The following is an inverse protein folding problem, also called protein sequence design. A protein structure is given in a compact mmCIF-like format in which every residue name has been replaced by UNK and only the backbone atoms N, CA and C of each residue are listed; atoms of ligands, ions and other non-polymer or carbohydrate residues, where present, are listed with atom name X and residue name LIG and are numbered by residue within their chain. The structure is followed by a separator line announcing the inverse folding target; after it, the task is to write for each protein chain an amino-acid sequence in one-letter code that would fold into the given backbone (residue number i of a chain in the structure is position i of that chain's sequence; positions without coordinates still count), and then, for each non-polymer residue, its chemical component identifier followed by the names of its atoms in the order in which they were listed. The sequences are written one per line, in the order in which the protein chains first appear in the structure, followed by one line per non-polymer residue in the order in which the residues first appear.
data_IF_152041065821
#
_entry.id   IF_152041065821
#
_cell.length_a   1.000
_cell.length_b   1.000
_cell.length_c   1.000
_cell.angle_alpha   90.00
_cell.angle_beta   90.00
_cell.angle_gamma   90.00
#
_symmetry.space_group_name_H-M   'P 1'
#
loop_
_entity.id
_entity.type
_entity.pdbx_description
1 polymer ?
#
# COMPACT_ATOMS: atom_id res chain seq x y z
N UNK A 1 -8.69 22.41 -8.89
CA UNK A 1 -8.31 21.37 -8.51
C UNK A 1 -9.34 20.12 -7.86
N UNK A 2 -8.46 18.73 -7.61
CA UNK A 2 -9.27 18.14 -7.48
C UNK A 2 -9.13 17.90 -6.09
N UNK A 3 -9.88 17.20 -5.46
CA UNK A 3 -10.26 16.32 -4.34
C UNK A 3 -10.20 14.97 -3.67
N UNK A 4 -9.07 14.90 -2.31
CA UNK A 4 -8.69 13.57 -2.45
C UNK A 4 -9.47 13.27 -1.28
N UNK A 5 -9.88 11.98 -1.69
CA UNK A 5 -10.88 10.78 -0.75
C UNK A 5 -10.39 9.93 0.37
N UNK A 6 -10.80 9.83 1.38
CA UNK A 6 -10.29 9.00 2.56
C UNK A 6 -10.99 8.27 3.06
N UNK A 7 -10.86 6.98 3.01
CA UNK A 7 -11.71 5.88 3.05
C UNK A 7 -11.27 4.79 4.59
N UNK A 8 -11.69 4.52 5.74
CA UNK A 8 -10.89 3.62 6.41
C UNK A 8 -12.12 2.15 5.62
N UNK A 9 -11.06 1.60 5.18
CA UNK A 9 -11.91 0.11 5.01
C UNK A 9 -11.48 -0.57 6.96
N UNK A 10 -13.01 -1.47 6.87
CA UNK A 10 -12.95 -1.58 8.12
C UNK A 10 -14.39 -2.68 8.04
N UNK A 11 -14.46 -3.82 8.75
CA UNK A 11 -15.64 -4.71 8.83
C UNK A 11 -15.23 -6.20 8.75
N UNK A 12 -16.30 -7.21 8.13
CA UNK A 12 -15.92 -8.06 7.73
C UNK A 12 -15.27 -7.93 6.25
N UNK A 13 -14.39 -9.40 6.24
CA UNK A 13 -13.99 -9.55 4.58
C UNK A 13 -15.07 -8.77 3.12
N UNK A 14 -16.48 -9.95 3.75
CA UNK A 14 -17.63 -9.32 2.88
C UNK A 14 -17.91 -7.70 2.74
N UNK A 15 -17.98 -7.05 4.26
CA UNK A 15 -18.03 -5.45 3.97
C UNK A 15 -17.02 -5.05 3.21
N UNK A 16 -15.81 -5.43 3.23
CA UNK A 16 -14.76 -4.37 2.86
C UNK A 16 -14.89 -5.03 1.30
N UNK A 17 -14.87 -6.01 0.73
CA UNK A 17 -15.07 -6.33 -0.95
C UNK A 17 -15.90 -5.05 -0.92
N UNK A 18 -17.41 -5.39 -0.55
CA UNK A 18 -19.00 -4.24 -0.92
C UNK A 18 -17.91 -2.82 -1.05
N UNK A 19 -17.50 -2.13 -0.01
CA UNK A 19 -16.73 -0.99 0.30
C UNK A 19 -15.64 -0.82 -1.31
N UNK A 20 -14.90 -2.04 -1.31
CA UNK A 20 -14.04 -1.69 -2.82
C UNK A 20 -14.85 -1.95 -3.99
N UNK A 21 -15.59 -2.69 -4.05
CA UNK A 21 -16.63 -2.59 -5.19
C UNK A 21 -17.39 -1.37 -5.37
N UNK A 22 -18.18 -0.91 -4.55
CA UNK A 22 -18.63 0.57 -4.86
C UNK A 22 -17.52 1.78 -5.57
N UNK A 23 -16.48 1.57 -4.76
CA UNK A 23 -15.48 3.01 -4.81
C UNK A 23 -15.22 2.29 -6.51
N UNK A 24 -14.96 1.32 -7.12
CA UNK A 24 -14.50 1.07 -8.47
C UNK A 24 -15.40 1.22 -9.27
N UNK A 25 -16.44 1.01 -9.04
CA UNK A 25 -17.55 1.25 -9.98
C UNK A 25 -17.43 2.90 -10.25
N UNK A 26 -17.29 4.00 -8.94
CA UNK A 26 -17.07 5.30 -8.85
C UNK A 26 -15.93 5.50 -9.68
N UNK A 27 -14.93 4.80 -9.90
CA UNK A 27 -13.87 5.35 -9.87
C UNK A 27 -13.31 4.71 -11.66
N UNK A 28 -14.54 3.90 -12.11
CA UNK A 28 -14.22 3.48 -13.70
C UNK A 28 -13.18 2.86 -13.72
N UNK A 29 -13.10 1.56 -12.94
CA UNK A 29 -11.78 0.54 -12.94
C UNK A 29 -11.22 -0.34 -13.94
N UNK A 30 -11.99 -0.23 -15.17
CA UNK A 30 -11.96 -1.68 -15.89
C UNK A 30 -11.18 -1.39 -16.56
N UNK A 31 -10.16 -0.47 -16.69
CA UNK A 31 -9.15 0.01 -17.84
C UNK A 31 -7.83 -0.80 -17.32
N UNK A 32 -8.54 -1.36 -15.87
CA UNK A 32 -7.43 -2.19 -15.18
C UNK A 32 -7.76 -3.39 -14.61
N UNK A 33 -6.63 -4.35 -15.52
CA UNK A 33 -6.89 -5.80 -16.03
C UNK A 33 -6.99 -6.66 -14.48
N UNK A 34 -6.14 -6.14 -13.65
CA UNK A 34 -6.30 -7.06 -12.58
C UNK A 34 -6.76 -6.56 -11.12
N UNK A 35 -8.00 -5.72 -11.83
CA UNK A 35 -8.90 -4.93 -10.32
C UNK A 35 -9.55 -5.65 -9.17
N UNK A 36 -9.84 -6.70 -9.69
CA UNK A 36 -10.40 -8.13 -9.41
C UNK A 36 -8.59 -8.68 -7.97
N UNK A 37 -8.03 -8.81 -8.15
CA UNK A 37 -7.00 -8.66 -7.43
C UNK A 37 -6.30 -8.10 -6.48
N UNK A 38 -6.33 -6.37 -6.84
CA UNK A 38 -6.26 -5.34 -6.36
C UNK A 38 -7.29 -5.08 -5.57
N UNK A 39 -8.58 -5.33 -5.56
CA UNK A 39 -9.53 -5.46 -4.62
C UNK A 39 -9.38 -6.27 -3.48
N UNK A 40 -8.92 -7.86 -3.78
CA UNK A 40 -8.80 -8.69 -3.11
C UNK A 40 -7.64 -8.75 -2.16
N UNK A 41 -6.18 -8.02 -2.58
CA UNK A 41 -5.89 -7.32 -1.56
C UNK A 41 -5.50 -6.90 -0.42
N UNK A 42 -6.69 -5.71 -0.93
CA UNK A 42 -6.88 -4.88 0.37
C UNK A 42 -7.82 -5.52 0.89
N UNK A 43 -8.49 -6.33 0.94
CA UNK A 43 -9.65 -7.27 1.92
C UNK A 43 -8.90 -8.12 2.86
N UNK A 44 -7.77 -8.46 2.04
CA UNK A 44 -6.81 -9.67 2.81
C UNK A 44 -5.86 -8.72 4.27
N UNK A 45 -5.53 -7.41 3.30
CA UNK A 45 -4.85 -6.23 4.23
C UNK A 45 -5.88 -5.82 5.41
N UNK A 46 -6.94 -5.03 5.11
CA UNK A 46 -8.02 -4.78 5.81
C UNK A 46 -8.50 -5.39 7.32
N UNK A 47 -8.43 -6.85 7.11
CA UNK A 47 -8.93 -8.16 8.22
C UNK A 47 -8.06 -8.63 8.40
N UNK A 48 -6.32 -8.18 8.56
CA UNK A 48 -5.18 -8.81 9.20
C UNK A 48 -5.35 -7.98 10.53
N UNK A 49 -5.45 -8.27 11.43
CA UNK A 49 -4.79 -8.22 13.09
C UNK A 49 -3.99 -7.07 12.80
N UNK A 50 -4.19 -5.76 13.17
CA UNK A 50 -3.05 -5.04 13.63
C UNK A 50 -2.39 -4.19 12.87
N UNK A 51 -3.89 -4.30 11.11
CA UNK A 51 -3.22 -3.34 10.12
C UNK A 51 -4.45 -2.29 10.11
N UNK A 52 -4.09 -1.16 9.81
CA UNK A 52 -5.12 -0.29 9.63
C UNK A 52 -5.24 0.17 8.11
N UNK A 53 -6.39 -0.14 7.29
CA UNK A 53 -6.05 0.14 5.76
C UNK A 53 -6.91 1.51 5.61
N UNK A 54 -6.81 1.66 4.58
CA UNK A 54 -7.45 3.36 4.03
C UNK A 54 -7.34 3.10 2.66
N UNK A 55 -8.56 4.00 1.87
CA UNK A 55 -8.62 3.85 0.40
C UNK A 55 -8.03 5.39 0.44
N UNK A 56 -7.15 5.82 -0.60
CA UNK A 56 -7.11 7.32 -1.16
C UNK A 56 -7.29 7.29 -2.79
N UNK A 57 -8.43 8.45 -3.18
CA UNK A 57 -8.99 8.53 -4.69
C UNK A 57 -8.97 9.73 -4.78
N UNK A 58 -8.83 10.08 -6.24
CA UNK A 58 -9.60 11.25 -6.18
C UNK A 58 -10.26 11.41 -7.06
N UNK A 59 -11.65 13.01 -6.61
CA UNK A 59 -12.20 12.97 -7.57
C UNK A 59 -12.16 12.84 -9.43
N UNK A 60 -11.17 13.24 -9.50
CA UNK A 60 -10.99 12.97 -11.07
C UNK A 60 -10.38 11.55 -11.27
N UNK A 61 -10.32 10.65 -10.58
CA UNK A 61 -10.61 9.41 -11.39
C UNK A 61 -8.82 9.21 -10.86
N UNK A 62 -7.86 9.70 -10.78
CA UNK A 62 -6.24 9.73 -11.52
C UNK A 62 -5.55 9.13 -10.28
N UNK A 63 -6.22 9.17 -8.71
CA UNK A 63 -5.37 8.29 -7.73
C UNK A 63 -5.81 7.62 -7.51
N UNK A 64 -5.62 5.86 -7.41
CA UNK A 64 -6.25 5.41 -6.34
C UNK A 64 -5.10 4.26 -5.83
N UNK A 65 -5.13 4.20 -4.49
CA UNK A 65 -4.48 3.98 -4.07
C UNK A 65 -5.04 3.03 -2.33
N UNK A 66 -4.19 2.21 -1.41
CA UNK A 66 -4.29 2.37 -0.40
C UNK A 66 -3.72 2.26 0.18
N UNK A 67 -3.67 2.87 1.42
CA UNK A 67 -2.52 3.05 2.34
C UNK A 67 -2.98 2.13 3.76
N UNK A 68 -1.80 1.52 3.85
CA UNK A 68 -1.85 0.98 5.27
C UNK A 68 -0.68 0.88 6.21
N UNK A 69 -1.34 1.53 7.44
CA UNK A 69 -1.01 1.47 8.46
C UNK A 69 -0.33 0.62 10.16
N UNK A 70 0.57 0.72 10.74
CA UNK A 70 0.25 0.04 11.95
C UNK A 70 -0.93 0.37 12.87
N UNK A 71 -2.39 -0.38 13.27
CA UNK A 71 -2.86 0.23 13.56
C UNK A 71 -2.98 0.62 15.05
N UNK A 72 -1.68 0.30 15.87
CA UNK A 72 -1.36 0.74 17.10
C UNK A 72 0.14 1.88 16.57
N UNK A 73 -0.18 2.45 15.46
CA UNK A 73 1.34 3.66 15.34
C UNK A 73 0.69 3.77 13.70
N UNK A 74 -0.65 4.30 13.87
CA UNK A 74 -0.82 5.01 12.58
C UNK A 74 -0.22 6.22 11.95
N UNK A 75 0.61 6.88 12.59
CA UNK A 75 1.20 7.90 12.17
C UNK A 75 3.14 8.01 12.11
N UNK A 76 3.70 6.39 12.63
CA UNK A 76 4.71 6.28 12.44
C UNK A 76 5.14 6.28 10.67
N UNK A 77 4.63 5.14 9.80
CA UNK A 77 4.81 4.67 8.78
C UNK A 77 4.11 3.90 8.21
N UNK A 78 3.71 4.51 6.55
CA UNK A 78 2.77 3.97 5.62
C UNK A 78 3.45 3.19 4.95
N UNK A 79 2.52 2.08 4.44
CA UNK A 79 2.88 1.59 2.85
C UNK A 79 1.85 2.30 2.01
N UNK A 80 2.09 2.62 0.86
CA UNK A 80 0.98 3.18 -0.23
C UNK A 80 0.79 2.39 -0.97
N UNK A 81 0.34 1.66 -1.75
CA UNK A 81 -0.16 0.77 -2.54
C UNK A 81 -0.96 1.37 -3.58
N UNK A 82 0.03 1.49 -4.69
CA UNK A 82 -0.75 2.34 -5.72
C UNK A 82 -1.05 1.77 -7.16
N UNK A 83 -2.37 1.34 -7.37
CA UNK A 83 -2.63 1.02 -8.75
C UNK A 83 -2.79 1.61 -10.39
N UNK A 84 -2.33 3.08 -10.27
CA UNK A 84 -2.11 3.46 -11.19
C UNK A 84 -1.48 2.82 -12.40
N UNK A 85 -0.80 1.46 -12.53
CA UNK A 85 0.06 1.06 -13.64
C UNK A 85 -1.30 -0.04 -13.66
N UNK A 86 -1.07 -0.26 -15.37
CA UNK A 86 -2.24 -1.17 -15.39
C UNK A 86 -1.42 -2.41 -15.75
N UNK A 87 -2.03 -3.64 -15.84
CA UNK A 87 -1.72 -4.87 -15.39
C UNK A 87 -1.60 -5.33 -14.29
N UNK A 88 -0.90 -6.59 -14.06
CA UNK A 88 -1.03 -7.63 -12.81
C UNK A 88 -0.15 -7.48 -11.86
N UNK A 89 0.79 -6.12 -11.79
CA UNK A 89 2.01 -5.32 -10.68
C UNK A 89 1.31 -4.19 -10.07
N UNK A 90 1.65 -3.92 -8.48
CA UNK A 90 1.07 -2.82 -8.28
C UNK A 90 2.17 -2.11 -7.70
N UNK A 91 2.48 -0.81 -7.59
CA UNK A 91 3.80 0.01 -7.01
C UNK A 91 3.66 -0.52 -5.29
N UNK A 92 4.51 -0.26 -4.22
CA UNK A 92 4.65 -0.56 -2.82
C UNK A 92 5.77 0.96 -2.53
N UNK A 93 5.04 2.00 -1.77
CA UNK A 93 6.00 2.64 -1.52
C UNK A 93 5.66 2.74 0.18
N UNK A 94 7.12 3.01 0.74
CA UNK A 94 6.72 3.07 1.87
C UNK A 94 7.11 4.71 2.28
N UNK A 95 6.58 5.07 3.19
CA UNK A 95 6.36 6.80 3.90
C UNK A 95 6.73 6.31 5.01
N UNK A 96 8.24 7.40 5.50
CA UNK A 96 8.12 7.80 7.29
C UNK A 96 8.88 8.89 6.65
N UNK A 97 8.47 9.84 8.49
CA UNK A 97 9.12 10.62 8.66
C UNK A 97 10.43 10.29 9.15
N UNK A 98 11.20 11.39 8.93
CA UNK A 98 12.87 11.02 9.44
C UNK A 98 13.22 12.47 9.62
N UNK A 99 13.22 12.67 11.29
CA UNK A 99 14.00 13.83 11.62
C UNK A 99 15.01 13.92 11.33
N UNK A 100 15.56 15.04 10.44
CA UNK A 100 17.06 15.37 10.26
C UNK A 100 17.16 16.53 10.21
N UNK A 101 16.62 17.34 11.54
CA UNK A 101 17.26 19.10 12.10
C UNK A 101 18.46 18.68 12.30
N UNK A 102 19.49 17.77 12.81
CA UNK A 102 20.80 17.98 13.25
C UNK A 102 21.55 17.25 12.48
N UNK A 103 22.74 16.74 13.35
CA UNK A 103 23.71 15.96 12.32
C UNK A 103 23.25 14.85 12.71
N UNK A 104 23.01 14.36 14.39
CA UNK A 104 22.51 12.49 14.35
C UNK A 104 21.64 12.57 14.13
N UNK A 105 20.27 13.40 13.41
CA UNK A 105 19.36 12.94 12.85
C UNK A 105 19.53 12.85 11.33
N UNK A 106 20.73 13.23 10.81
CA UNK A 106 21.03 13.03 9.16
C UNK A 106 21.28 11.87 9.62
N UNK A 107 22.37 11.06 10.67
CA UNK A 107 23.04 9.75 10.33
C UNK A 107 22.23 8.79 10.91
N UNK A 108 20.79 9.01 11.47
CA UNK A 108 19.77 7.97 11.77
C UNK A 108 19.18 8.13 10.97
N UNK A 109 18.85 8.86 9.84
CA UNK A 109 18.17 8.52 8.76
C UNK A 109 18.89 7.99 7.70
N UNK A 110 20.15 8.09 7.61
CA UNK A 110 20.91 7.08 6.28
C UNK A 110 21.00 5.77 6.90
N UNK A 111 21.02 5.80 8.13
CA UNK A 111 21.43 4.22 8.75
C UNK A 111 19.48 3.55 8.54
N UNK A 112 18.75 4.26 8.83
CA UNK A 112 17.41 3.56 8.46
C UNK A 112 17.22 3.18 6.84
N UNK A 113 17.67 4.51 6.41
CA UNK A 113 17.26 3.98 4.88
C UNK A 113 18.03 2.70 4.42
N UNK A 114 19.49 2.77 4.83
CA UNK A 114 20.31 1.94 4.19
C UNK A 114 19.54 -0.03 5.14
N UNK A 115 18.72 0.00 6.66
CA UNK A 115 18.54 -1.01 6.89
C UNK A 115 16.98 -1.06 5.53
N UNK A 116 16.72 -0.35 5.82
CA UNK A 116 14.85 -0.94 4.99
C UNK A 116 15.11 -1.36 3.58
N UNK A 117 16.46 -0.95 2.98
CA UNK A 117 16.72 -1.42 2.02
C UNK A 117 17.42 -2.81 1.94
N UNK A 118 18.46 -3.02 2.99
CA UNK A 118 19.18 -4.13 2.52
C UNK A 118 17.92 -5.24 3.11
N UNK A 119 17.24 -4.66 4.15
CA UNK A 119 16.05 -5.77 4.67
C UNK A 119 15.03 -6.30 3.11
N UNK A 120 14.78 -5.29 2.70
CA UNK A 120 14.15 -5.61 1.15
C UNK A 120 14.69 -6.42 0.20
N UNK A 121 16.06 -6.40 0.20
CA UNK A 121 16.92 -7.07 -0.72
C UNK A 121 17.25 -8.73 -0.22
N UNK A 122 16.77 -8.92 1.29
CA UNK A 122 17.32 -9.97 2.17
C UNK A 122 16.26 -10.62 1.56
N UNK A 123 14.78 -10.06 1.97
CA UNK A 123 13.40 -10.64 1.46
C UNK A 123 13.05 -11.48 0.46
N UNK A 124 13.79 -10.53 -0.87
CA UNK A 124 13.49 -10.69 -2.17
C UNK A 124 14.40 -11.95 -2.53
N UNK A 125 15.82 -12.25 -1.83
CA UNK A 125 16.48 -13.39 -2.07
C UNK A 125 16.07 -14.65 -1.61
N UNK A 126 15.58 -14.43 -0.05
CA UNK A 126 14.85 -15.54 0.80
C UNK A 126 13.65 -16.23 0.06
N UNK A 127 13.38 -15.30 -0.64
CA UNK A 127 12.05 -15.90 -1.57
C UNK A 127 12.34 -16.94 -2.27
N UNK A 128 11.51 -17.93 -1.74
CA UNK A 128 11.92 -19.72 -2.09
C UNK A 128 10.91 -19.81 -3.79
N UNK A 129 10.83 -19.35 -4.41
CA UNK A 129 10.28 -19.18 -5.26
C UNK A 129 10.56 -19.89 -6.01
N UNK A 130 11.20 -20.07 -5.86
CA UNK A 130 11.01 -20.21 -6.65
C UNK A 130 11.04 -19.70 -7.74
N UNK A 131 10.72 -19.98 -7.95
CA UNK A 131 10.89 -19.66 -8.68
C UNK A 131 11.63 -19.61 -9.59
N UNK A 132 11.84 -19.94 -9.48
CA UNK A 132 12.62 -19.86 -10.63
C UNK A 132 13.01 -20.55 -11.13
N UNK A 133 13.16 -20.47 -10.72
CA UNK A 133 13.18 -20.81 -11.66
C UNK A 133 14.27 -21.36 -12.10
N UNK A 134 14.13 -21.54 -12.09
CA UNK A 134 15.15 -22.15 -12.34
C UNK A 134 15.37 -22.56 -12.63
N UNK A 135 15.85 -22.82 -13.11
CA UNK A 135 16.37 -23.39 -13.05
C UNK A 135 16.62 -23.58 -14.15
#
# INVERSE_FOLDING_TARGET
MFTMNRQLLSGTPEDVRRTMEDLARDQDDHQYLDGARFRELAVQLATRDGLAVSTVTSDDGAVYELEVTLASAPHHEAIVIDRSQPGDHCQMTLERWLPISDQPGVQDAVDAIHAILAASARTDRARPTGTTTAP
#
